data_IF_649528745853
#
_entry.id   IF_649528745853
#
_cell.length_a   1.000
_cell.length_b   1.000
_cell.length_c   1.000
_cell.angle_alpha   90.00
_cell.angle_beta   90.00
_cell.angle_gamma   90.00
#
_symmetry.space_group_name_H-M   'P 1'
#
loop_
_entity.id
_entity.type
_entity.pdbx_description
1 polymer ?
#
# COMPACT_ATOMS: atom_id res chain seq x y z
N UNK A 1 -14.73 2.10 6.18
CA UNK A 1 -13.64 3.04 6.11
C UNK A 1 -13.76 3.86 6.69
N UNK A 2 -13.43 5.06 7.01
CA UNK A 2 -13.51 6.42 7.32
C UNK A 2 -13.14 7.62 6.22
N UNK A 3 -13.58 8.32 5.32
CA UNK A 3 -13.11 8.96 4.46
C UNK A 3 -13.09 8.64 3.40
N UNK A 4 -13.19 7.52 3.15
CA UNK A 4 -13.86 6.92 1.52
C UNK A 4 -15.19 6.44 0.84
N UNK A 5 -15.12 7.02 -0.65
CA UNK A 5 -16.58 6.70 -0.74
C UNK A 5 -17.06 5.85 -0.63
N UNK A 6 -18.60 5.17 -0.56
CA UNK A 6 -19.47 4.18 -0.53
C UNK A 6 -19.27 3.54 -2.13
N UNK A 7 -19.69 2.43 -1.85
CA UNK A 7 -19.72 1.23 -3.10
C UNK A 7 -18.73 1.15 -3.75
N UNK A 8 -17.44 1.38 -3.32
CA UNK A 8 -16.23 0.99 -3.84
C UNK A 8 -15.64 -0.21 -4.01
N UNK A 9 -14.62 -0.89 -4.68
CA UNK A 9 -13.79 -2.11 -4.16
C UNK A 9 -12.46 -1.51 -4.85
N UNK A 10 -11.61 -1.95 -4.03
CA UNK A 10 -9.74 -1.32 -4.21
C UNK A 10 -9.17 -3.11 -4.43
N UNK A 11 -7.99 -2.91 -5.28
CA UNK A 11 -6.94 -4.08 -5.20
C UNK A 11 -5.94 -3.31 -4.12
N UNK A 12 -5.65 -3.95 -3.31
CA UNK A 12 -4.11 -3.79 -2.98
C UNK A 12 -3.24 -4.99 -2.37
N UNK A 13 -2.21 -4.46 -1.79
CA UNK A 13 -1.22 -5.40 -1.32
C UNK A 13 -1.71 -5.90 0.03
N UNK A 14 -2.01 -7.10 0.55
CA UNK A 14 -1.85 -7.35 2.31
C UNK A 14 -0.53 -7.34 2.35
N UNK A 15 -0.12 -6.54 3.41
CA UNK A 15 1.01 -6.47 3.92
C UNK A 15 1.26 -6.56 5.49
N UNK A 16 0.35 -6.89 6.39
CA UNK A 16 -0.12 -7.11 7.66
C UNK A 16 -1.04 -7.98 7.84
N UNK A 17 -0.80 -9.04 8.99
CA UNK A 17 -2.21 -9.71 9.36
C UNK A 17 -2.67 -9.61 10.85
N UNK A 18 -3.64 -9.62 10.88
CA UNK A 18 -4.04 -9.91 12.82
C UNK A 18 -2.59 -10.44 14.06
N UNK A 19 -2.28 -9.38 14.34
CA UNK A 19 -1.26 -9.64 15.38
C UNK A 19 0.27 -9.54 15.13
N UNK A 20 0.10 -9.19 13.96
CA UNK A 20 1.54 -8.51 13.14
C UNK A 20 1.86 -7.24 13.75
N UNK A 21 2.91 -6.67 13.92
CA UNK A 21 3.23 -5.46 14.24
C UNK A 21 4.03 -4.98 12.83
N UNK A 22 3.71 -3.91 12.04
CA UNK A 22 3.97 -3.33 10.93
C UNK A 22 4.63 -1.90 11.13
N UNK A 23 6.11 -2.02 10.65
CA UNK A 23 6.55 -0.12 10.75
C UNK A 23 7.50 -0.23 9.42
N UNK A 24 6.88 1.09 8.68
CA UNK A 24 7.48 1.75 8.12
C UNK A 24 8.55 3.05 8.23
N UNK A 25 9.81 2.57 7.70
CA UNK A 25 11.06 3.38 8.08
C UNK A 25 11.74 4.56 7.35
N UNK A 26 11.24 5.80 7.95
CA UNK A 26 12.08 6.78 6.95
C UNK A 26 12.79 6.63 6.42
N UNK A 27 12.85 6.97 4.88
CA UNK A 27 14.16 6.85 3.98
C UNK A 27 14.75 5.64 3.82
N UNK A 28 13.95 4.47 4.06
CA UNK A 28 13.86 3.14 3.67
C UNK A 28 12.69 2.64 2.65
N UNK A 29 12.83 2.09 1.95
CA UNK A 29 11.96 1.64 1.22
C UNK A 29 11.04 0.23 1.28
N UNK A 30 11.65 -0.50 2.37
CA UNK A 30 11.00 -1.64 3.04
C UNK A 30 10.06 -1.91 3.96
N UNK A 31 8.94 -2.70 3.94
CA UNK A 31 8.19 -2.82 5.12
C UNK A 31 9.02 -3.62 6.03
N UNK A 32 8.54 -3.42 7.66
CA UNK A 32 9.09 -4.08 8.39
C UNK A 32 7.67 -4.75 9.24
N UNK A 33 7.78 -6.50 9.32
CA UNK A 33 6.83 -7.43 9.98
C UNK A 33 7.59 -7.63 10.95
N UNK A 34 7.19 -7.42 12.26
CA UNK A 34 7.62 -7.90 13.80
C UNK A 34 9.11 -7.50 13.74
N UNK A 35 9.23 -6.83 13.47
CA UNK A 35 10.71 -6.17 13.71
C UNK A 35 12.08 -6.44 12.50
N UNK A 36 11.20 -7.84 11.75
CA UNK A 36 12.19 -8.00 10.71
C UNK A 36 11.96 -7.71 9.08
N UNK A 37 12.69 -7.48 8.00
CA UNK A 37 12.69 -6.94 7.03
C UNK A 37 11.44 -8.08 6.17
N UNK A 38 10.29 -7.45 5.72
CA UNK A 38 9.21 -8.40 4.91
C UNK A 38 10.07 -8.54 4.04
N UNK A 39 9.71 -9.73 3.40
CA UNK A 39 9.78 -10.36 1.52
C UNK A 39 9.26 -9.76 0.83
N UNK A 40 9.88 -9.24 -0.30
CA UNK A 40 9.40 -8.28 -1.18
C UNK A 40 9.50 -9.42 -2.45
N UNK A 41 8.07 -9.55 -3.08
CA UNK A 41 8.43 -9.88 -4.49
C UNK A 41 9.19 -9.30 -5.49
N UNK A 42 10.51 -9.95 -6.41
CA UNK A 42 11.47 -9.55 -6.69
C UNK A 42 11.33 -9.08 -7.87
N UNK A 43 9.98 -7.94 -8.36
CA UNK A 43 9.99 -7.23 -9.04
C UNK A 43 9.60 -5.69 -8.32
N UNK A 44 9.14 -5.89 -6.69
CA UNK A 44 9.40 -5.07 -5.99
C UNK A 44 10.96 -4.28 -5.49
N UNK A 45 11.43 -5.53 -5.13
CA UNK A 45 12.73 -5.12 -4.50
C UNK A 45 13.84 -4.47 -6.15
N UNK A 46 13.48 -5.10 -7.36
CA UNK A 46 13.86 -4.52 -8.58
C UNK A 46 13.70 -3.28 -8.72
N UNK A 47 12.63 -2.86 -8.45
CA UNK A 47 11.77 -1.05 -8.31
C UNK A 47 12.48 -0.60 -7.67
N UNK A 48 12.36 -1.07 -5.92
CA UNK A 48 13.37 -0.19 -4.47
C UNK A 48 14.74 -0.26 -5.46
N UNK A 49 15.59 -0.78 -5.91
CA UNK A 49 16.55 -1.34 -6.01
C UNK A 49 17.43 0.09 -7.21
N UNK A 50 16.81 0.24 -8.88
CA UNK A 50 16.50 0.68 -9.46
C UNK A 50 15.45 1.29 -10.47
N UNK A 51 14.66 1.43 -9.61
CA UNK A 51 13.29 2.29 -10.16
C UNK A 51 13.29 3.33 -10.27
N UNK A 52 13.40 4.27 -11.41
CA UNK A 52 13.44 6.10 -11.23
C UNK A 52 11.83 6.33 -11.91
N UNK A 53 11.36 6.60 -11.42
CA UNK A 53 10.03 7.23 -11.46
C UNK A 53 10.41 8.31 -13.08
N UNK A 54 11.73 8.99 -12.74
CA UNK A 54 11.76 9.78 -14.07
C UNK A 54 13.55 10.02 -14.73
N UNK A 55 13.83 9.96 -15.91
CA UNK A 55 15.71 10.39 -15.55
C UNK A 55 16.29 11.48 -14.60
N UNK A 56 17.09 11.24 -14.18
CA UNK A 56 17.66 11.88 -12.89
C UNK A 56 16.96 12.16 -11.26
N UNK A 57 16.02 11.25 -11.39
CA UNK A 57 15.16 10.86 -9.88
C UNK A 57 16.04 10.41 -8.98
N UNK A 58 15.94 10.01 -7.88
CA UNK A 58 15.97 9.61 -6.88
C UNK A 58 15.52 8.24 -7.28
N UNK A 59 16.10 6.99 -6.35
CA UNK A 59 15.21 5.31 -6.13
C UNK A 59 14.14 5.71 -5.75
N UNK A 60 13.20 4.54 -6.48
CA UNK A 60 11.52 4.42 -6.09
C UNK A 60 11.71 4.54 -4.60
N UNK A 61 10.86 5.35 -3.44
CA UNK A 61 11.13 5.34 -2.44
C UNK A 61 10.35 4.48 -1.90
N UNK A 62 9.66 3.86 -2.46
CA UNK A 62 8.23 2.43 -1.79
C UNK A 62 7.52 3.14 -0.53
N UNK A 63 7.38 2.50 0.56
CA UNK A 63 6.29 2.60 1.54
C UNK A 63 6.41 3.97 1.68
N UNK A 64 6.87 4.95 1.77
CA UNK A 64 7.05 6.14 3.00
C UNK A 64 6.09 6.91 3.90
N UNK A 65 5.71 6.94 4.30
CA UNK A 65 5.36 7.94 5.44
C UNK A 65 4.80 9.49 4.57
N UNK A 66 4.35 9.86 3.29
CA UNK A 66 4.21 11.28 3.08
C UNK A 66 2.75 12.06 3.44
N UNK A 67 2.87 13.09 4.15
CA UNK A 67 1.74 13.69 3.96
C UNK A 67 0.98 13.90 2.50
N UNK A 68 0.14 12.76 2.64
CA UNK A 68 -1.01 13.44 1.31
C UNK A 68 -2.16 14.49 1.81
N UNK A 69 -2.09 15.52 0.82
CA UNK A 69 -3.16 16.70 0.45
C UNK A 69 -4.25 16.02 0.44
N UNK A 70 -5.26 15.89 0.88
CA UNK A 70 -7.25 15.88 0.92
C UNK A 70 -7.75 16.83 0.35
N UNK A 71 -8.16 17.05 -0.34
CA UNK A 71 -9.68 17.94 -0.70
C UNK A 71 -9.96 18.73 0.53
N UNK A 72 -10.02 19.90 1.06
CA UNK A 72 -10.02 20.34 2.12
C UNK A 72 -11.89 21.10 1.89
N UNK A 73 -12.72 21.51 2.70
CA UNK A 73 -14.49 21.84 2.64
C UNK A 73 -14.50 23.32 1.82
N UNK A 74 -12.99 23.69 1.63
CA UNK A 74 -13.19 24.75 0.87
C UNK A 74 -12.30 24.88 -0.45
N UNK A 75 -12.22 23.39 -0.90
CA UNK A 75 -11.11 23.29 -2.23
C UNK A 75 -9.46 22.87 -1.78
N UNK A 76 -9.36 24.05 -0.90
CA UNK A 76 -8.06 24.15 -0.36
C UNK A 76 -7.27 22.66 -0.14
N UNK A 77 -6.09 21.81 -0.56
CA UNK A 77 -5.53 21.20 -0.11
C UNK A 77 -5.36 21.03 1.40
N UNK A 78 -6.02 20.17 2.44
CA UNK A 78 -5.68 20.09 3.59
C UNK A 78 -4.48 19.23 3.82
N UNK A 79 -3.26 19.78 4.67
CA UNK A 79 -2.55 18.45 5.22
C UNK A 79 -3.23 17.18 6.13
N UNK A 80 -3.27 15.77 5.54
CA UNK A 80 -3.43 14.72 6.55
C UNK A 80 -1.74 14.55 7.49
N UNK A 81 -2.07 14.73 8.42
CA UNK A 81 -0.84 14.37 9.36
C UNK A 81 0.04 13.03 8.76
N UNK A 82 1.87 12.79 9.41
CA UNK A 82 1.95 11.91 8.06
C UNK A 82 1.13 10.89 8.83
N UNK A 83 1.33 9.96 7.82
CA UNK A 83 0.28 8.68 8.55
C UNK A 83 1.46 7.59 9.21
N UNK A 84 0.43 6.89 9.86
CA UNK A 84 1.04 6.12 11.23
C UNK A 84 2.43 5.37 10.24
N UNK A 85 3.58 5.42 11.29
CA UNK A 85 4.67 4.95 10.84
C UNK A 85 4.68 3.21 11.35
N UNK A 86 4.10 3.10 12.44
CA UNK A 86 4.14 1.82 12.75
C UNK A 86 2.13 1.05 12.92
N UNK A 87 1.93 -0.14 12.80
CA UNK A 87 1.00 -0.66 13.21
C UNK A 87 0.86 -1.69 13.63
N UNK A 88 -0.29 -1.73 14.57
CA UNK A 88 -0.16 -3.04 15.84
C UNK A 88 -1.59 -3.30 15.53
N UNK A 89 -1.80 -4.26 14.59
CA UNK A 89 -2.90 -5.12 13.94
C UNK A 89 -3.06 -5.95 15.20
N UNK A 90 -4.68 -5.62 15.45
CA UNK A 90 -5.51 -6.38 16.54
C UNK A 90 -5.82 -7.58 15.91
N UNK A 91 -7.07 -7.94 16.68
CA UNK A 91 -7.67 -8.84 16.23
C UNK A 91 -8.98 -9.12 14.69
N UNK A 92 -8.59 -9.82 13.64
CA UNK A 92 -9.65 -9.15 12.32
C UNK A 92 -9.15 -8.01 12.02
N UNK A 93 -7.98 -7.13 11.91
CA UNK A 93 -6.81 -6.09 11.30
C UNK A 93 -6.19 -6.59 10.46
N UNK A 94 -6.48 -5.97 9.01
CA UNK A 94 -5.12 -6.05 8.17
C UNK A 94 -4.24 -4.86 7.70
N UNK A 95 -3.06 -4.98 7.38
CA UNK A 95 -2.68 -3.92 6.75
C UNK A 95 -2.52 -3.99 5.03
N UNK A 96 -3.39 -3.02 4.55
CA UNK A 96 -3.36 -3.08 2.58
C UNK A 96 -2.67 -2.02 2.01
N UNK A 97 -1.32 -2.26 1.21
CA UNK A 97 -0.88 -0.86 0.93
C UNK A 97 -0.62 -1.27 -0.73
N UNK A 98 -0.95 -0.32 -1.38
CA UNK A 98 -0.47 -0.52 -2.92
C UNK A 98 1.33 0.10 -3.41
N UNK A 99 1.26 -0.95 -4.30
CA UNK A 99 2.33 -1.29 -4.63
C UNK A 99 3.17 0.25 -5.64
N UNK A 100 1.96 0.55 -6.45
CA UNK A 100 2.31 2.61 -6.56
C UNK A 100 2.29 3.39 -5.38
N UNK A 101 2.88 2.88 -4.46
CA UNK A 101 2.87 3.83 -3.29
C UNK A 101 3.13 5.34 -3.33
N UNK A 102 3.62 5.90 -4.28
CA UNK A 102 3.48 7.44 -4.07
C UNK A 102 1.93 7.83 -4.84
N UNK A 103 1.26 7.14 -5.39
CA UNK A 103 0.10 7.70 -5.65
C UNK A 103 -0.76 6.49 -5.49
N UNK A 104 -0.62 5.90 -3.91
CA UNK A 104 -1.83 5.12 -3.79
C UNK A 104 -2.36 5.56 -2.41
N UNK A 105 -3.34 5.93 -1.86
CA UNK A 105 -4.53 6.35 -1.07
C UNK A 105 -4.24 4.53 -0.57
N UNK A 106 -4.24 4.12 0.51
CA UNK A 106 -3.94 2.86 1.29
C UNK A 106 -4.16 2.76 2.68
N UNK A 107 -3.60 1.85 3.38
CA UNK A 107 -3.85 1.70 4.99
C UNK A 107 -2.67 2.82 5.77
N UNK A 108 -2.23 3.68 5.04
CA UNK A 108 -1.02 4.41 5.39
C UNK A 108 -2.17 5.72 6.29
N UNK A 109 -3.21 5.46 5.19
CA UNK A 109 -4.00 7.26 5.22
C UNK A 109 -5.12 6.46 6.20
N UNK A 110 -6.14 5.48 5.97
CA UNK A 110 -7.18 5.40 6.88
C UNK A 110 -7.27 4.21 7.83
N UNK A 111 -5.64 3.57 7.85
CA UNK A 111 -5.64 2.87 8.99
C UNK A 111 -5.84 1.37 8.36
N UNK A 112 -5.99 0.36 9.73
CA UNK A 112 -5.90 -0.79 9.70
C UNK A 112 -7.67 -1.34 8.59
N UNK A 113 -7.72 -2.69 8.18
CA UNK A 113 -8.63 -2.77 7.29
C UNK A 113 -9.31 -3.98 7.72
N UNK A 114 -10.58 -4.05 8.72
CA UNK A 114 -11.53 -5.09 9.40
C UNK A 114 -11.86 -5.72 8.33
N UNK A 115 -11.71 -6.97 9.20
CA UNK A 115 -11.79 -8.23 7.93
C UNK A 115 -12.88 -8.40 7.42
N UNK A 116 -13.97 -7.65 7.93
CA UNK A 116 -15.29 -8.04 6.83
C UNK A 116 -14.95 -7.18 5.65
N UNK A 117 -14.44 -6.25 5.86
CA UNK A 117 -14.10 -5.49 4.46
C UNK A 117 -13.50 -5.99 3.14
N UNK A 118 -12.81 -7.23 3.91
CA UNK A 118 -12.32 -7.91 2.97
C UNK A 118 -13.06 -9.22 2.11
N UNK A 119 -12.76 -8.92 0.58
CA UNK A 119 -13.48 -9.92 -0.38
C UNK A 119 -13.14 -11.00 -1.19
N UNK A 120 -11.63 -10.64 -0.68
CA UNK A 120 -11.03 -12.13 -1.11
C UNK A 120 -9.84 -11.49 -2.04
N UNK A 121 -8.69 -12.53 -2.51
CA UNK A 121 -7.50 -12.34 -3.10
C UNK A 121 -8.17 -12.21 -4.47
N UNK A 122 -7.03 -11.32 -5.89
CA UNK A 122 -6.98 -10.96 -6.75
C UNK A 122 -6.69 -12.26 -7.25
N UNK A 123 -7.07 -13.69 -8.47
CA UNK A 123 -7.25 -14.55 -8.89
C UNK A 123 -6.96 -14.50 -10.11
N UNK A 124 -7.15 -13.63 -10.97
CA UNK A 124 -7.44 -14.14 -12.36
C UNK A 124 -7.06 -12.31 -12.90
N UNK A 125 -5.55 -12.49 -13.81
CA UNK A 125 -5.29 -11.32 -14.83
C UNK A 125 -6.85 -11.47 -16.19
N UNK A 126 -7.54 -10.39 -16.32
CA UNK A 126 -8.37 -10.89 -17.42
C UNK A 126 -8.39 -10.04 -18.73
N UNK A 127 -6.93 -9.16 -18.65
CA UNK A 127 -6.71 -8.00 -19.68
C UNK A 127 -5.56 -7.45 -19.54
N UNK A 128 -4.58 -7.28 -21.35
CA UNK A 128 -5.29 -7.66 -22.52
C UNK A 128 -5.54 -9.31 -22.57
N UNK A 129 -5.89 -9.88 -23.33
CA UNK A 129 -6.32 -11.32 -23.27
C UNK A 129 -5.16 -11.84 -24.32
N UNK A 130 -4.32 -10.76 -25.10
CA UNK A 130 -2.93 -11.55 -26.03
C UNK A 130 -1.79 -10.93 -24.72
N UNK A 131 -2.05 -10.61 -23.60
CA UNK A 131 -0.71 -10.52 -22.56
C UNK A 131 -0.05 -12.07 -22.00
N UNK A 132 0.70 -12.31 -21.89
CA UNK A 132 1.57 -13.31 -21.79
C UNK A 132 1.15 -13.54 -20.16
N UNK A 133 0.15 -12.71 -19.65
CA UNK A 133 0.05 -12.55 -17.79
C UNK A 133 -1.25 -12.92 -17.74
N UNK A 134 -2.29 -12.91 -19.35
CA UNK A 134 -3.83 -13.44 -19.10
C UNK A 134 -3.74 -14.40 -18.63
N UNK A 135 -4.72 -14.82 -17.18
CA UNK A 135 -4.98 -16.15 -16.72
C UNK A 135 -4.99 -16.22 -15.63
N UNK A 136 -4.47 -17.38 -15.04
CA UNK A 136 -4.52 -17.38 -13.14
C UNK A 136 -3.00 -16.81 -12.49
N UNK A 137 -3.68 -15.42 -11.93
CA UNK A 137 -2.56 -15.13 -10.69
C UNK A 137 -1.75 -16.74 -10.03
N UNK A 138 -0.60 -16.64 -9.89
CA UNK A 138 0.46 -18.00 -9.28
C UNK A 138 1.56 -17.26 -8.73
#
# INVERSE_FOLDING_TARGET
LEGLPDNQHYIKRLCGRPGDTVALRPGDSYLYVNGERARSPRLLEFIARHGRPWEGSPPYPGYQPRPVYAPGPDGRPLPVPAPAQTFDLGPGEYLALGDNSDNSLDSRYWGAVPAENLLGPATFVHWPFTSPRWGSIR
#
